data_IF_779790023064
#
_entry.id   IF_779790023064
#
_cell.length_a   1.000
_cell.length_b   1.000
_cell.length_c   1.000
_cell.angle_alpha   90.00
_cell.angle_beta   90.00
_cell.angle_gamma   90.00
#
_symmetry.space_group_name_H-M   'P 1'
#
loop_
_entity.id
_entity.type
_entity.pdbx_description
1 polymer ?
#
# COMPACT_ATOMS: atom_id res chain seq x y z
N UNK A 1 30.83 -44.38 47.93
CA UNK A 1 30.46 -43.46 47.52
C UNK A 1 32.06 -42.87 46.45
N UNK A 2 32.05 -42.34 45.18
CA UNK A 2 33.23 -42.07 44.45
C UNK A 2 32.58 -40.24 44.46
N UNK A 3 33.43 -39.56 45.28
CA UNK A 3 32.81 -38.31 45.07
C UNK A 3 34.01 -37.58 43.74
N UNK A 4 32.98 -36.80 43.16
CA UNK A 4 33.01 -36.33 41.71
C UNK A 4 34.20 -34.95 42.17
N UNK A 5 35.31 -35.55 41.34
CA UNK A 5 36.41 -34.25 41.67
C UNK A 5 35.78 -33.24 41.49
N UNK A 6 36.29 -31.63 42.11
CA UNK A 6 35.43 -30.34 41.98
C UNK A 6 35.97 -29.62 40.58
N UNK A 7 37.23 -29.91 40.48
CA UNK A 7 37.36 -29.61 38.49
C UNK A 7 36.19 -29.89 37.45
N UNK A 8 35.80 -31.23 37.60
CA UNK A 8 35.04 -32.01 37.20
C UNK A 8 33.92 -30.98 36.92
N UNK A 9 33.40 -30.72 38.14
CA UNK A 9 31.52 -30.36 38.38
C UNK A 9 31.97 -28.77 38.09
N UNK A 10 32.69 -27.73 38.11
CA UNK A 10 33.43 -26.96 37.45
C UNK A 10 33.05 -26.31 36.22
N UNK A 11 33.95 -27.91 35.57
CA UNK A 11 33.77 -28.02 33.77
C UNK A 11 32.37 -28.20 33.20
N UNK A 12 31.29 -28.98 33.81
CA UNK A 12 30.57 -29.17 33.87
C UNK A 12 29.20 -27.63 33.53
N UNK A 13 29.14 -27.77 34.54
CA UNK A 13 28.73 -26.06 34.93
C UNK A 13 28.82 -25.11 33.94
N UNK A 14 30.36 -24.83 33.81
CA UNK A 14 30.73 -23.93 32.64
C UNK A 14 30.27 -24.16 31.23
N UNK A 15 30.12 -25.82 30.86
CA UNK A 15 29.92 -26.01 29.54
C UNK A 15 28.07 -25.80 29.54
N UNK A 16 27.51 -26.34 30.08
CA UNK A 16 26.32 -26.10 30.42
C UNK A 16 25.39 -24.72 30.30
N UNK A 17 26.55 -23.74 30.72
CA UNK A 17 25.96 -22.38 31.22
C UNK A 17 26.36 -21.82 30.00
N UNK A 18 27.58 -21.98 28.79
CA UNK A 18 27.47 -22.12 27.57
C UNK A 18 26.93 -21.88 26.71
N UNK A 19 26.37 -23.57 26.68
CA UNK A 19 25.18 -23.63 25.97
C UNK A 19 23.80 -23.23 26.14
N UNK A 20 23.43 -23.02 27.13
CA UNK A 20 22.01 -22.16 27.17
C UNK A 20 22.79 -20.69 27.36
N UNK A 21 23.33 -19.97 26.63
CA UNK A 21 23.77 -18.50 26.56
C UNK A 21 23.93 -18.47 25.00
N UNK A 22 24.56 -19.66 24.44
CA UNK A 22 24.32 -19.57 22.99
C UNK A 22 22.60 -20.30 22.44
N UNK A 23 22.14 -21.21 23.12
CA UNK A 23 20.98 -21.25 22.70
C UNK A 23 19.68 -20.04 23.16
N UNK A 24 19.98 -19.30 23.98
CA UNK A 24 19.21 -18.01 24.07
C UNK A 24 19.77 -17.13 23.11
N UNK A 25 20.75 -16.92 22.60
CA UNK A 25 21.46 -15.62 21.56
C UNK A 25 20.71 -16.59 20.68
N UNK A 26 20.50 -17.26 20.09
CA UNK A 26 19.87 -18.01 18.61
C UNK A 26 18.36 -17.38 18.85
N UNK A 27 17.79 -17.99 20.12
CA UNK A 27 16.55 -17.52 20.15
C UNK A 27 16.09 -16.21 19.95
N UNK A 28 16.59 -15.49 21.08
CA UNK A 28 16.33 -13.65 20.48
C UNK A 28 17.11 -13.39 19.83
N UNK A 29 17.55 -13.56 18.70
CA UNK A 29 18.18 -13.53 17.14
C UNK A 29 17.03 -13.39 15.92
N UNK A 30 16.32 -14.70 16.55
CA UNK A 30 15.12 -15.10 15.50
C UNK A 30 14.06 -14.60 15.95
N UNK A 31 13.51 -14.33 16.99
CA UNK A 31 12.46 -13.21 18.07
C UNK A 31 12.88 -11.61 17.07
N UNK A 32 13.67 -11.27 17.00
CA UNK A 32 13.93 -9.95 16.39
C UNK A 32 13.99 -9.68 15.34
N UNK A 33 13.72 -10.74 14.35
CA UNK A 33 13.25 -10.75 13.05
C UNK A 33 11.65 -10.70 12.70
N UNK A 34 11.23 -10.85 13.85
CA UNK A 34 9.44 -10.77 13.69
C UNK A 34 9.12 -9.74 13.65
N UNK A 35 9.44 -9.09 14.45
CA UNK A 35 9.03 -7.59 15.06
C UNK A 35 9.59 -6.51 14.07
N UNK A 36 11.06 -6.62 13.19
CA UNK A 36 11.45 -5.75 12.60
C UNK A 36 10.05 -5.55 11.22
N UNK A 37 9.37 -6.74 10.90
CA UNK A 37 8.83 -6.39 9.08
C UNK A 37 7.08 -5.90 9.58
N UNK A 38 7.48 -4.84 9.68
CA UNK A 38 6.00 -3.79 9.14
C UNK A 38 5.70 -3.67 7.77
N UNK A 39 4.17 -2.92 7.85
CA UNK A 39 4.09 -2.52 6.43
C UNK A 39 3.34 -1.46 6.82
N UNK A 40 3.95 -0.24 6.16
CA UNK A 40 3.54 1.23 6.12
C UNK A 40 3.57 2.17 4.60
N UNK A 41 2.37 2.20 4.23
CA UNK A 41 2.33 2.89 3.17
C UNK A 41 2.01 4.63 3.28
N UNK A 42 2.85 5.53 2.87
CA UNK A 42 2.61 6.86 3.07
C UNK A 42 1.38 7.55 1.64
N UNK A 43 0.62 8.13 1.94
CA UNK A 43 0.41 8.89 0.82
C UNK A 43 0.93 10.24 0.79
N UNK A 44 1.89 10.57 -0.13
CA UNK A 44 2.26 11.76 0.28
C UNK A 44 2.24 12.97 -0.43
N UNK A 45 0.96 13.03 -1.70
CA UNK A 45 0.08 13.53 -1.83
C UNK A 45 -1.07 12.85 -2.57
N UNK A 46 -1.76 13.52 -2.36
CA UNK A 46 -3.18 13.77 -3.29
C UNK A 46 -4.32 15.06 -3.32
N UNK A 47 -4.75 14.81 -4.54
CA UNK A 47 -4.92 15.88 -5.31
C UNK A 47 -6.17 15.85 -6.41
N UNK A 48 -7.35 15.92 -6.90
CA UNK A 48 -8.06 15.88 -7.78
C UNK A 48 -7.89 17.03 -9.13
N UNK A 49 -8.14 16.97 -9.98
CA UNK A 49 -8.66 17.62 -11.69
C UNK A 49 -9.25 17.57 -12.26
N UNK A 50 -9.34 18.19 -13.08
CA UNK A 50 -10.48 18.21 -14.16
C UNK A 50 -9.20 18.05 -15.53
N UNK A 51 -9.36 17.11 -16.37
CA UNK A 51 -8.68 16.84 -17.97
C UNK A 51 -9.90 17.27 -18.51
N UNK A 52 -9.62 16.93 -20.31
CA UNK A 52 -10.42 17.37 -21.10
C UNK A 52 -9.83 16.10 -21.96
N UNK A 53 -10.60 15.17 -22.54
CA UNK A 53 -10.13 14.51 -22.94
C UNK A 53 -11.26 14.09 -24.02
N UNK A 54 -10.85 14.31 -25.56
CA UNK A 54 -12.33 14.17 -27.23
C UNK A 54 -13.44 14.77 -26.68
N UNK A 55 -12.94 16.06 -25.99
CA UNK A 55 -13.89 17.23 -25.82
C UNK A 55 -14.81 16.81 -24.91
N UNK A 56 -14.63 15.60 -23.85
CA UNK A 56 -15.33 15.63 -22.65
C UNK A 56 -14.33 15.57 -21.27
N UNK A 57 -15.04 16.55 -20.52
CA UNK A 57 -14.22 16.71 -18.77
C UNK A 57 -14.52 15.47 -17.75
N UNK A 58 -13.43 15.32 -17.73
CA UNK A 58 -13.11 13.50 -16.85
C UNK A 58 -13.19 14.77 -15.46
N UNK A 59 -13.13 13.88 -14.20
CA UNK A 59 -12.48 14.11 -12.83
C UNK A 59 -11.68 12.99 -12.68
N UNK A 60 -10.25 13.23 -12.15
CA UNK A 60 -9.18 12.95 -12.00
C UNK A 60 -8.63 12.92 -10.61
N UNK A 61 -8.33 11.98 -9.91
CA UNK A 61 -7.33 11.74 -8.43
C UNK A 61 -6.31 11.45 -8.47
N UNK A 62 -5.21 11.76 -8.60
CA UNK A 62 -3.76 11.44 -8.86
C UNK A 62 -2.95 11.76 -7.17
N UNK A 63 -3.16 9.96 -6.89
CA UNK A 63 -2.20 10.03 -5.38
C UNK A 63 -0.76 9.49 -5.74
N UNK A 64 0.26 10.29 -4.49
CA UNK A 64 1.40 9.93 -4.59
C UNK A 64 1.78 8.45 -3.46
N UNK A 65 2.05 7.65 -3.70
CA UNK A 65 2.13 6.39 -2.69
C UNK A 65 3.23 5.95 -2.31
N UNK A 66 4.14 6.42 -1.36
CA UNK A 66 5.48 6.10 -0.67
C UNK A 66 5.55 4.27 0.11
N UNK A 67 6.10 3.48 -0.03
CA UNK A 67 6.27 2.49 1.22
C UNK A 67 7.45 2.61 1.64
N UNK A 68 6.79 2.94 2.87
CA UNK A 68 7.98 3.68 3.77
C UNK A 68 7.99 2.28 5.20
N UNK A 69 7.13 1.40 4.90
CA UNK A 69 7.27 0.03 5.62
C UNK A 69 8.91 -0.67 5.51
N UNK A 70 8.82 -1.38 6.24
CA UNK A 70 10.14 -2.46 6.19
C UNK A 70 10.00 -3.84 5.09
N UNK A 71 8.95 -3.82 4.95
CA UNK A 71 8.71 -5.12 3.71
C UNK A 71 7.97 -4.43 2.55
N UNK A 72 8.36 -5.94 1.50
CA UNK A 72 7.42 -4.91 0.71
C UNK A 72 5.84 -5.14 0.67
N UNK A 73 5.26 -4.54 -0.01
CA UNK A 73 3.12 -4.54 -0.11
C UNK A 73 2.90 -4.42 -1.20
N UNK A 74 1.75 -5.17 -1.39
CA UNK A 74 1.01 -4.99 -2.83
C UNK A 74 -0.34 -3.85 -2.23
N UNK A 75 -0.56 -3.03 -3.06
CA UNK A 75 -1.88 -2.27 -3.00
C UNK A 75 -2.96 -3.02 -4.03
N UNK A 76 -4.14 -4.25 -3.48
CA UNK A 76 -5.03 -4.70 -4.12
C UNK A 76 -6.74 -4.32 -4.51
N UNK A 77 -6.09 -3.22 -3.81
CA UNK A 77 -7.68 -2.51 -3.88
C UNK A 77 -7.57 -1.03 -3.67
N UNK A 78 -8.99 -0.26 -4.71
CA UNK A 78 -8.99 0.78 -4.20
C UNK A 78 -10.59 0.92 -3.78
N UNK A 79 -10.83 1.78 -2.65
CA UNK A 79 -12.12 2.30 -2.59
C UNK A 79 -12.62 3.78 -2.79
N UNK A 80 -13.27 3.80 -2.82
CA UNK A 80 -14.02 5.32 -3.01
C UNK A 80 -15.36 5.81 -2.24
N UNK A 81 -15.04 6.53 -1.53
CA UNK A 81 -16.52 6.24 -0.23
C UNK A 81 -17.10 5.14 -0.17
N UNK A 82 -16.09 4.21 0.55
CA UNK A 82 -16.04 2.72 0.63
C UNK A 82 -16.88 1.96 0.10
N UNK A 83 -17.15 2.16 -1.35
CA UNK A 83 -17.25 1.12 -2.77
C UNK A 83 -16.17 0.94 -3.32
N UNK A 84 -15.90 -0.78 -3.51
CA UNK A 84 -14.47 -1.02 -4.46
C UNK A 84 -14.60 -0.53 -5.95
N UNK A 85 -13.33 -0.13 -6.06
CA UNK A 85 -13.52 0.87 -7.45
C UNK A 85 -14.36 -0.08 -8.71
N UNK A 86 -14.23 -1.32 -8.60
CA UNK A 86 -14.83 -2.68 -9.57
C UNK A 86 -16.01 -2.19 -9.39
N UNK A 87 -17.05 -1.57 -8.52
CA UNK A 87 -18.56 -1.34 -8.24
C UNK A 87 -19.24 0.10 -8.52
N UNK A 88 -17.74 1.22 -8.78
CA UNK A 88 -18.23 2.01 -9.78
C UNK A 88 -18.20 1.78 -11.06
N UNK A 89 -17.36 0.72 -11.63
CA UNK A 89 -17.47 1.19 -12.89
C UNK A 89 -18.28 0.64 -13.86
N UNK A 90 -19.21 1.38 -14.65
CA UNK A 90 -20.08 0.79 -15.04
C UNK A 90 -19.93 1.15 -17.16
N UNK A 91 -20.89 0.82 -17.85
CA UNK A 91 -20.63 0.92 -19.23
C UNK A 91 -20.73 2.30 -20.01
N UNK A 92 -21.32 2.78 -19.00
CA UNK A 92 -21.06 4.56 -19.52
C UNK A 92 -20.23 5.36 -18.43
N UNK A 93 -19.57 4.42 -17.45
CA UNK A 93 -18.51 5.52 -16.50
C UNK A 93 -17.74 4.68 -16.49
N UNK A 94 -16.47 5.40 -17.85
CA UNK A 94 -14.79 4.62 -16.97
C UNK A 94 -14.19 5.09 -16.25
N UNK A 95 -14.55 4.55 -15.11
CA UNK A 95 -14.02 4.07 -13.59
C UNK A 95 -13.50 3.83 -13.47
N UNK A 96 -11.87 3.82 -13.58
CA UNK A 96 -10.97 3.05 -13.52
C UNK A 96 -9.76 3.81 -12.56
N UNK A 97 -8.57 3.01 -12.34
CA UNK A 97 -7.12 3.35 -11.60
C UNK A 97 -6.12 2.73 -12.97
N UNK A 98 -5.14 3.72 -13.46
CA UNK A 98 -3.71 3.14 -13.39
C UNK A 98 -2.77 3.47 -12.04
N UNK A 99 -1.64 2.40 -12.81
CA UNK A 99 -0.43 2.47 -11.67
C UNK A 99 0.65 2.35 -12.28
N UNK A 100 1.18 3.70 -11.89
CA UNK A 100 2.52 4.08 -12.40
C UNK A 100 3.62 4.14 -11.76
N UNK A 101 4.61 3.83 -11.96
CA UNK A 101 6.38 4.32 -11.24
C UNK A 101 6.64 5.65 -11.44
N UNK A 102 6.00 6.33 -12.71
CA UNK A 102 6.84 7.76 -12.41
C UNK A 102 5.75 8.58 -12.21
N UNK A 103 6.03 10.03 -12.11
CA UNK A 103 5.01 11.18 -11.74
C UNK A 103 4.85 11.35 -12.67
N UNK A 104 3.03 12.10 -12.94
CA UNK A 104 2.32 12.28 -13.60
C UNK A 104 1.44 13.22 -13.46
N UNK A 105 1.39 14.34 -14.62
CA UNK A 105 1.22 15.82 -14.78
C UNK A 105 0.00 15.98 -16.01
N UNK A 106 -0.29 15.00 -16.78
CA UNK A 106 -1.50 15.20 -17.57
C UNK A 106 -1.83 13.34 -17.72
N UNK A 107 -3.17 13.68 -16.89
CA UNK A 107 -3.51 12.04 -16.59
C UNK A 107 -4.45 11.64 -18.30
N UNK A 108 -4.65 12.59 -19.32
CA UNK A 108 -4.91 12.28 -20.54
C UNK A 108 -3.98 11.74 -21.02
N UNK A 109 -2.62 11.58 -20.75
CA UNK A 109 -1.62 10.82 -21.40
C UNK A 109 -1.63 9.62 -21.39
N UNK A 110 -2.18 9.20 -20.38
CA UNK A 110 -2.11 7.82 -20.23
C UNK A 110 -3.22 7.04 -20.87
N UNK A 111 -2.85 5.60 -21.81
CA UNK A 111 -3.56 4.87 -22.64
C UNK A 111 -4.75 4.49 -21.68
N UNK A 112 -5.61 4.17 -22.66
CA UNK A 112 -6.81 3.76 -21.71
C UNK A 112 -6.76 2.25 -21.40
N UNK A 113 -6.08 1.66 -22.40
CA UNK A 113 -5.75 0.41 -21.70
C UNK A 113 -5.19 -0.04 -20.79
N UNK A 114 -4.58 1.15 -19.77
CA UNK A 114 -3.36 1.00 -18.76
C UNK A 114 -4.50 1.37 -17.50
N UNK A 115 -5.88 2.00 -17.41
CA UNK A 115 -6.88 1.80 -16.39
C UNK A 115 -7.15 0.53 -16.55
N UNK A 116 -7.11 0.20 -14.84
CA UNK A 116 -7.99 -1.37 -14.76
C UNK A 116 -8.98 -0.89 -13.59
N UNK A 117 -10.16 -1.76 -13.07
CA UNK A 117 -10.65 -1.60 -12.36
C UNK A 117 -10.54 -2.24 -10.85
N UNK A 118 -10.02 -3.14 -11.52
CA UNK A 118 -8.28 -3.87 -10.05
C UNK A 118 -7.20 -3.05 -10.45
N UNK A 119 -6.91 -3.11 -9.15
CA UNK A 119 -4.82 -2.68 -9.22
C UNK A 119 -4.82 -3.87 -8.26
N UNK A 120 -3.37 -4.54 -8.59
CA UNK A 120 -2.44 -5.89 -8.05
C UNK A 120 -1.31 -5.37 -8.45
N UNK A 121 -0.47 -3.75 -7.81
CA UNK A 121 0.54 -3.29 -7.40
C UNK A 121 1.53 -3.70 -6.32
N UNK A 122 2.74 -4.74 -6.75
CA UNK A 122 3.65 -4.66 -5.19
C UNK A 122 4.95 -3.46 -5.52
N UNK A 123 4.94 -2.92 -4.19
CA UNK A 123 6.06 -1.69 -4.05
C UNK A 123 6.97 -2.61 -2.94
N UNK A 124 8.70 -2.41 -3.31
CA UNK A 124 9.62 -2.68 -2.42
C UNK A 124 9.41 -1.83 -1.00
N UNK A 125 10.70 -1.79 -0.54
CA UNK A 125 10.59 -0.75 0.58
C UNK A 125 11.60 -0.11 0.04
N UNK A 126 10.72 1.17 0.07
CA UNK A 126 11.29 2.55 -0.22
C UNK A 126 10.32 3.29 -1.63
N UNK A 127 9.95 2.14 -2.34
CA UNK A 127 9.28 2.57 -3.64
C UNK A 127 8.33 3.63 -3.56
N UNK A 128 7.61 4.55 -4.45
CA UNK A 128 6.76 5.56 -4.63
C UNK A 128 6.37 4.75 -6.13
N UNK A 129 4.99 4.49 -5.83
CA UNK A 129 3.81 4.61 -6.89
C UNK A 129 3.02 6.08 -7.28
N UNK A 130 2.61 6.32 -8.19
CA UNK A 130 1.44 7.18 -8.82
C UNK A 130 0.52 6.79 -9.04
N UNK A 131 -0.53 6.86 -8.35
CA UNK A 131 -1.76 6.04 -8.81
C UNK A 131 -2.71 7.09 -9.27
N UNK A 132 -3.28 7.09 -10.62
CA UNK A 132 -4.52 8.09 -11.37
C UNK A 132 -5.95 7.50 -11.64
N UNK A 133 -6.90 7.84 -11.00
CA UNK A 133 -7.97 7.31 -10.98
C UNK A 133 -9.00 8.03 -11.49
N UNK A 134 -9.40 7.90 -12.71
CA UNK A 134 -10.24 8.45 -13.54
C UNK A 134 -11.85 8.52 -12.75
N UNK A 135 -12.40 9.56 -12.45
CA UNK A 135 -13.70 8.96 -11.52
C UNK A 135 -15.07 9.42 -12.68
N UNK A 136 -15.11 9.25 -14.09
CA UNK A 136 -15.73 9.77 -14.89
C UNK A 136 -15.94 11.13 -15.51
N UNK A 137 -17.00 11.19 -16.23
CA UNK A 137 -17.74 12.17 -17.12
C UNK A 137 -17.71 13.18 -15.91
N UNK A 138 -17.54 15.01 -16.09
CA UNK A 138 -18.07 16.23 -15.57
C UNK A 138 -19.46 16.23 -15.48
N UNK A 139 -19.67 15.84 -16.46
CA UNK A 139 -21.11 16.79 -17.12
C UNK A 139 -22.35 15.25 -16.76
N UNK A 140 -21.96 14.14 -17.13
CA UNK A 140 -23.03 13.31 -16.82
C UNK A 140 -22.47 12.10 -16.30
N UNK A 141 -22.11 12.06 -14.96
CA UNK A 141 -21.50 10.81 -14.01
C UNK A 141 -22.27 10.39 -13.25
N UNK A 142 -22.72 8.55 -13.67
CA UNK A 142 -23.51 8.22 -13.18
C UNK A 142 -23.43 7.81 -11.47
N UNK A 143 -22.05 7.98 -10.99
CA UNK A 143 -21.39 7.74 -9.64
C UNK A 143 -22.12 9.02 -8.25
N UNK A 144 -22.44 9.94 -9.51
CA UNK A 144 -23.22 11.16 -8.86
C UNK A 144 -21.76 12.03 -8.15
N UNK A 145 -20.52 12.04 -8.96
CA UNK A 145 -19.62 12.48 -8.50
C UNK A 145 -19.71 14.48 -8.88
N UNK A 146 -19.23 15.44 -7.87
CA UNK A 146 -19.52 17.26 -8.64
C UNK A 146 -18.41 17.50 -7.63
N UNK A 147 -18.74 18.71 -8.44
CA UNK A 147 -17.77 20.14 -8.40
C UNK A 147 -17.62 19.90 -6.43
N UNK A 148 -16.91 20.46 -6.16
CA UNK A 148 -16.64 21.02 -5.12
C UNK A 148 -16.98 19.56 -3.76
N UNK A 149 -17.37 18.36 -4.21
CA UNK A 149 -17.39 17.23 -3.70
C UNK A 149 -16.11 16.70 -2.45
N UNK A 150 -16.13 16.90 -1.67
CA UNK A 150 -15.49 15.86 -0.73
C UNK A 150 -15.32 14.27 -0.91
N UNK A 151 -14.61 13.82 -1.39
CA UNK A 151 -14.13 12.21 -1.58
C UNK A 151 -13.45 11.31 -0.85
N UNK A 152 -13.79 10.34 -0.09
CA UNK A 152 -12.69 9.25 0.39
C UNK A 152 -12.28 8.09 -0.34
N UNK A 153 -10.52 8.69 -0.76
CA UNK A 153 -9.93 7.65 -1.34
C UNK A 153 -9.14 6.49 -0.24
N UNK A 154 -9.42 5.54 -0.43
CA UNK A 154 -8.94 4.58 0.43
C UNK A 154 -8.45 2.94 -0.11
N UNK A 155 -6.72 3.10 -0.22
CA UNK A 155 -5.76 1.87 -0.86
C UNK A 155 -5.93 1.04 0.65
N UNK A 156 -6.28 -0.32 -0.12
CA UNK A 156 -6.33 -1.73 0.95
C UNK A 156 -4.91 -2.44 0.00
N UNK A 157 -4.22 -2.91 1.23
CA UNK A 157 -3.19 -4.17 0.48
C UNK A 157 -3.19 -5.50 0.88
N UNK A 158 -2.51 -6.09 0.03
CA UNK A 158 -2.40 -7.52 0.48
C UNK A 158 -2.69 -8.14 1.85
N UNK A 159 -1.78 -7.11 2.79
CA UNK A 159 -1.90 -7.48 4.67
C UNK A 159 -2.55 -7.31 5.15
N UNK A 160 -4.22 -6.96 4.32
CA UNK A 160 -5.74 -6.25 4.98
C UNK A 160 -5.54 -4.90 5.51
N UNK A 161 -4.75 -3.94 5.19
CA UNK A 161 -4.44 -2.95 5.76
C UNK A 161 -5.22 -1.12 5.09
N UNK A 162 -5.32 -0.64 5.54
CA UNK A 162 -6.48 0.45 5.04
C UNK A 162 -5.36 1.77 4.54
N UNK A 163 -5.04 2.77 3.84
CA UNK A 163 -4.66 4.22 4.05
C UNK A 163 -5.85 4.57 3.30
N UNK A 164 -6.71 5.39 4.17
CA UNK A 164 -7.59 6.13 3.87
C UNK A 164 -6.77 7.85 3.73
N UNK A 165 -7.60 8.48 2.59
CA UNK A 165 -7.41 10.11 2.16
C UNK A 165 -8.76 10.62 1.68
N UNK A 166 -8.26 11.98 2.21
CA UNK A 166 -10.21 12.26 1.53
C UNK A 166 -9.70 13.83 0.75
N UNK A 167 -10.31 13.67 -0.19
CA UNK A 167 -9.81 14.95 -1.58
C UNK A 167 -10.76 15.65 -1.66
N UNK A 168 -10.83 16.85 -2.42
CA UNK A 168 -11.83 17.39 -2.59
C UNK A 168 -11.79 18.06 -4.64
N UNK A 169 -12.73 17.26 -4.86
CA UNK A 169 -13.15 17.84 -6.40
C UNK A 169 -13.35 19.06 -6.66
N UNK A 170 -12.81 19.69 -8.09
CA UNK A 170 -12.26 20.81 -8.07
C UNK A 170 -13.72 21.15 -8.56
#
# INVERSE_FOLDING_TARGET
>A
MRAISPVIATVIIVSVAIAIAVAVAFWMTGMTGLFTRYEKLEIVSAYAMVATADTTDYFYVILNVKNKGTTSTTVDNIFINAKPLSSLHDTDSNVAAAALSTAITDPTAIPSSDYNTTINYGMDTGDSLWIVINLGSVSNNPNGFTHGQIIEVKLHTAAGNEYPKSVQLP
#
